data_IF_975287826897
#
_entry.id   IF_975287826897
#
_cell.length_a   1.000
_cell.length_b   1.000
_cell.length_c   1.000
_cell.angle_alpha   90.00
_cell.angle_beta   90.00
_cell.angle_gamma   90.00
#
_symmetry.space_group_name_H-M   'P 1'
#
loop_
_entity.id
_entity.type
_entity.pdbx_description
1 polymer ?
#
# COMPACT_ATOMS: atom_id res chain seq x y z
N UNK A 1 10.41 -6.19 -24.84
CA UNK A 1 10.25 -7.63 -24.51
C UNK A 1 8.75 -8.23 -25.29
N UNK A 2 8.25 -9.36 -25.33
CA UNK A 2 7.17 -10.18 -25.70
C UNK A 2 7.57 -11.22 -24.88
N UNK A 3 6.82 -11.96 -24.56
CA UNK A 3 6.26 -13.55 -24.60
C UNK A 3 5.18 -14.53 -24.86
N UNK A 4 4.81 -15.83 -24.71
CA UNK A 4 4.10 -16.38 -25.10
C UNK A 4 4.11 -17.54 -24.30
N UNK A 5 2.99 -18.62 -23.84
CA UNK A 5 2.67 -20.02 -23.11
C UNK A 5 3.74 -20.62 -23.77
N UNK A 6 3.67 -20.68 -25.13
CA UNK A 6 4.05 -21.97 -26.08
C UNK A 6 5.30 -21.63 -26.83
N UNK A 7 6.23 -22.92 -27.01
CA UNK A 7 6.90 -22.40 -28.37
C UNK A 7 6.42 -21.54 -29.60
N UNK A 8 5.53 -22.52 -30.03
CA UNK A 8 4.90 -22.54 -31.27
C UNK A 8 4.28 -21.01 -31.23
N UNK A 9 3.62 -20.12 -30.30
CA UNK A 9 3.30 -19.07 -30.13
C UNK A 9 4.12 -17.83 -30.34
N UNK A 10 5.58 -18.29 -28.98
CA UNK A 10 6.30 -17.54 -29.29
C UNK A 10 6.97 -17.36 -30.86
N UNK A 11 6.76 -18.32 -31.95
CA UNK A 11 7.54 -18.33 -33.13
C UNK A 11 6.51 -17.63 -33.65
N UNK A 12 5.62 -17.84 -33.77
CA UNK A 12 4.29 -16.93 -34.46
C UNK A 12 4.33 -15.86 -34.31
N UNK A 13 4.41 -15.39 -32.98
CA UNK A 13 4.88 -13.90 -32.41
C UNK A 13 6.10 -13.17 -33.04
N UNK A 14 7.46 -14.25 -33.17
CA UNK A 14 8.60 -13.25 -33.91
C UNK A 14 8.05 -13.09 -35.25
N UNK A 15 7.61 -14.39 -36.14
CA UNK A 15 7.25 -13.92 -37.40
C UNK A 15 6.25 -13.02 -37.89
N UNK A 16 5.05 -12.54 -36.83
CA UNK A 16 4.24 -11.68 -37.11
C UNK A 16 5.05 -10.36 -36.59
N UNK A 17 5.91 -10.24 -35.60
CA UNK A 17 6.07 -9.03 -35.51
C UNK A 17 7.31 -8.39 -36.46
N UNK A 18 8.18 -9.29 -37.11
CA UNK A 18 9.39 -9.12 -37.87
C UNK A 18 8.68 -8.62 -39.19
N UNK A 19 7.58 -9.65 -39.87
CA UNK A 19 6.82 -8.74 -40.87
C UNK A 19 5.98 -7.56 -41.13
N UNK A 20 5.43 -7.23 -39.74
CA UNK A 20 4.50 -5.72 -39.42
C UNK A 20 6.27 -4.73 -39.69
N UNK A 21 7.32 -4.96 -38.85
CA UNK A 21 7.97 -4.36 -38.75
C UNK A 21 9.08 -3.72 -39.95
N UNK A 22 9.01 -5.44 -40.47
CA UNK A 22 9.43 -5.02 -42.21
C UNK A 22 9.37 -3.74 -42.90
N UNK A 23 7.93 -4.63 -43.59
CA UNK A 23 7.42 -3.50 -43.93
C UNK A 23 6.98 -2.11 -43.28
N UNK A 24 7.90 -1.46 -42.65
CA UNK A 24 7.70 -0.50 -42.22
C UNK A 24 9.83 0.32 -41.84
N UNK A 25 10.62 -0.80 -42.77
CA UNK A 25 11.93 -0.57 -42.66
C UNK A 25 12.43 -1.06 -41.96
N UNK A 26 11.79 -1.84 -40.67
CA UNK A 26 12.44 -2.13 -39.61
C UNK A 26 13.16 -3.36 -39.59
N UNK A 27 14.30 -3.91 -39.92
CA UNK A 27 14.76 -5.67 -40.45
C UNK A 27 15.06 -5.94 -38.29
N UNK A 28 14.15 -6.38 -37.66
CA UNK A 28 14.92 -6.85 -36.22
C UNK A 28 15.51 -7.95 -36.34
N UNK A 29 17.12 -7.82 -35.66
CA UNK A 29 17.72 -8.55 -35.53
C UNK A 29 18.19 -9.25 -33.95
N UNK A 30 19.31 -9.84 -33.59
CA UNK A 30 19.74 -10.06 -32.46
C UNK A 30 18.33 -10.82 -31.42
N UNK A 31 18.10 -11.97 -31.54
CA UNK A 31 16.60 -12.48 -30.82
C UNK A 31 17.66 -12.80 -29.86
N UNK A 32 17.13 -12.98 -29.07
CA UNK A 32 17.32 -14.18 -27.60
C UNK A 32 16.26 -14.71 -26.86
N UNK A 33 16.29 -15.80 -26.69
CA UNK A 33 14.90 -16.69 -25.79
C UNK A 33 15.43 -17.68 -25.03
N UNK A 34 14.89 -18.18 -24.17
CA UNK A 34 15.03 -19.31 -23.00
C UNK A 34 14.85 -20.57 -23.20
N UNK A 35 14.21 -20.66 -24.82
CA UNK A 35 13.63 -22.24 -25.41
C UNK A 35 14.77 -21.91 -26.40
N UNK A 36 14.88 -23.09 -25.97
CA UNK A 36 16.01 -23.84 -27.28
C UNK A 36 15.21 -24.46 -28.91
N UNK A 37 14.23 -24.60 -28.60
CA UNK A 37 13.41 -24.91 -29.37
C UNK A 37 12.86 -23.61 -30.22
N UNK A 38 12.94 -22.62 -29.56
CA UNK A 38 12.39 -20.84 -30.37
C UNK A 38 13.67 -20.32 -31.04
N UNK A 39 15.42 -20.61 -30.44
CA UNK A 39 16.15 -20.30 -31.04
C UNK A 39 16.61 -21.35 -32.70
N UNK A 40 16.22 -22.15 -31.97
CA UNK A 40 16.59 -23.22 -33.53
C UNK A 40 15.51 -22.58 -34.85
N UNK A 41 14.42 -22.58 -34.40
CA UNK A 41 13.74 -22.20 -35.66
C UNK A 41 13.90 -20.27 -36.03
N UNK A 42 14.99 -19.53 -35.44
CA UNK A 42 15.24 -18.46 -36.02
C UNK A 42 16.61 -18.75 -36.93
N UNK A 43 16.87 -18.04 -37.65
CA UNK A 43 17.89 -17.65 -38.66
C UNK A 43 19.32 -17.58 -37.89
N UNK A 44 20.48 -18.15 -37.81
CA UNK A 44 21.30 -18.43 -36.78
C UNK A 44 22.26 -17.37 -36.75
N UNK A 45 22.18 -16.05 -37.62
CA UNK A 45 22.67 -14.34 -37.90
C UNK A 45 22.05 -13.59 -37.32
N UNK A 46 20.88 -14.22 -36.83
CA UNK A 46 19.59 -13.24 -36.15
C UNK A 46 19.54 -13.88 -34.99
N UNK A 47 20.31 -15.22 -34.01
CA UNK A 47 20.46 -15.39 -33.09
C UNK A 47 21.55 -14.63 -32.02
N UNK A 48 21.72 -13.86 -31.18
CA UNK A 48 22.56 -12.67 -30.07
C UNK A 48 23.07 -13.94 -29.90
N UNK A 49 24.48 -12.82 -29.88
CA UNK A 49 25.86 -13.79 -29.94
C UNK A 49 26.33 -14.09 -28.29
N UNK A 50 25.45 -13.69 -27.24
CA UNK A 50 25.75 -14.47 -25.98
C UNK A 50 24.37 -14.35 -25.51
N UNK A 51 24.73 -15.46 -24.56
CA UNK A 51 23.32 -15.84 -23.48
C UNK A 51 23.30 -14.43 -22.44
N UNK A 52 23.97 -14.21 -22.05
CA UNK A 52 23.62 -12.18 -21.25
C UNK A 52 23.65 -11.55 -22.37
N UNK A 53 22.36 -10.52 -22.07
CA UNK A 53 22.05 -9.15 -22.96
C UNK A 53 21.88 -8.12 -22.27
N UNK A 54 22.59 -6.79 -22.12
CA UNK A 54 22.89 -5.98 -21.72
C UNK A 54 21.47 -5.02 -22.20
N UNK A 55 20.66 -4.63 -21.51
CA UNK A 55 19.67 -4.06 -21.92
C UNK A 55 19.58 -2.59 -21.23
N UNK A 56 20.51 -1.59 -21.85
CA UNK A 56 20.64 0.10 -22.20
C UNK A 56 19.14 0.72 -21.88
N UNK A 57 18.63 1.04 -21.23
CA UNK A 57 17.57 2.11 -21.48
C UNK A 57 18.10 3.33 -21.39
N UNK A 58 18.05 3.89 -22.95
CA UNK A 58 18.43 5.33 -24.10
C UNK A 58 19.11 6.10 -23.25
N UNK A 59 20.40 6.27 -24.18
CA UNK A 59 21.62 7.50 -23.72
C UNK A 59 21.69 8.13 -22.36
N UNK A 60 20.94 7.87 -21.29
CA UNK A 60 21.40 8.09 -20.07
C UNK A 60 21.88 7.97 -19.67
N UNK A 61 23.39 7.69 -19.75
CA UNK A 61 24.60 7.38 -19.61
C UNK A 61 24.59 7.06 -17.69
N UNK A 62 23.62 6.81 -16.77
CA UNK A 62 23.47 6.96 -15.92
C UNK A 62 22.52 6.12 -14.57
N UNK A 63 21.74 5.28 -15.85
CA UNK A 63 20.89 4.33 -14.96
C UNK A 63 21.98 2.76 -15.54
N UNK A 64 21.08 1.90 -14.45
CA UNK A 64 21.52 0.49 -13.90
C UNK A 64 21.74 -0.28 -14.83
N UNK A 65 23.24 -1.08 -15.66
CA UNK A 65 23.21 -1.98 -16.19
C UNK A 65 22.18 -2.89 -16.11
N UNK A 66 21.18 -3.36 -16.70
CA UNK A 66 20.31 -4.51 -16.51
C UNK A 66 21.37 -5.38 -17.46
N UNK A 67 21.33 -6.67 -17.33
CA UNK A 67 21.25 -7.97 -18.18
C UNK A 67 20.58 -8.84 -17.78
N UNK A 68 19.87 -9.30 -19.02
CA UNK A 68 18.76 -10.88 -19.41
C UNK A 68 19.81 -11.78 -19.50
N UNK A 69 19.73 -12.61 -18.23
CA UNK A 69 20.62 -13.89 -18.97
C UNK A 69 19.47 -14.94 -19.36
N UNK A 70 19.20 -15.15 -21.05
CA UNK A 70 18.30 -15.75 -21.92
C UNK A 70 18.19 -17.37 -21.17
N UNK A 71 19.09 -17.71 -20.82
CA UNK A 71 19.26 -19.40 -20.98
C UNK A 71 18.58 -19.85 -19.18
N UNK A 72 19.26 -18.86 -18.72
CA UNK A 72 18.84 -19.36 -16.95
C UNK A 72 17.31 -19.01 -17.07
N UNK A 73 16.91 -17.60 -17.76
CA UNK A 73 15.74 -16.84 -17.74
C UNK A 73 15.82 -16.35 -16.79
N UNK A 74 16.97 -15.36 -15.90
CA UNK A 74 17.47 -14.49 -15.24
C UNK A 74 17.72 -13.12 -15.52
N UNK A 75 17.31 -12.20 -14.68
CA UNK A 75 18.22 -10.99 -14.67
C UNK A 75 18.52 -10.62 -13.73
N UNK A 76 20.12 -9.78 -14.11
CA UNK A 76 21.51 -9.56 -13.51
C UNK A 76 21.48 -8.25 -13.24
N UNK A 77 21.89 -7.48 -12.18
CA UNK A 77 22.06 -6.18 -12.12
C UNK A 77 23.44 -5.98 -11.72
N UNK A 78 23.80 -5.22 -12.85
CA UNK A 78 25.72 -5.27 -12.61
C UNK A 78 25.92 -3.57 -11.48
N UNK A 79 25.45 -3.43 -10.10
CA UNK A 79 25.30 -2.14 -9.56
C UNK A 79 26.76 -2.06 -8.95
N UNK A 80 27.55 -0.96 -9.33
CA UNK A 80 28.65 -0.33 -9.14
C UNK A 80 28.37 0.58 -8.39
N UNK A 81 28.24 0.47 -6.84
CA UNK A 81 28.47 1.43 -6.26
C UNK A 81 29.45 1.97 -5.00
N UNK A 82 30.11 3.18 -5.28
CA UNK A 82 31.04 3.66 -4.37
C UNK A 82 30.69 4.35 -2.96
N UNK A 83 30.75 4.24 -2.01
CA UNK A 83 30.49 5.02 -1.21
C UNK A 83 31.66 5.68 -0.10
N UNK A 84 32.28 6.84 -0.28
CA UNK A 84 33.27 7.48 0.44
C UNK A 84 32.83 7.11 1.53
N UNK A 85 34.06 7.47 2.53
CA UNK A 85 34.43 7.22 3.82
C UNK A 85 32.85 7.98 4.79
N UNK A 86 33.40 9.42 4.18
CA UNK A 86 32.09 10.43 5.05
C UNK A 86 31.23 10.36 4.19
N UNK A 87 29.54 10.12 4.07
CA UNK A 87 28.73 9.72 3.72
C UNK A 87 27.98 10.97 3.88
N UNK A 88 27.59 12.27 3.02
CA UNK A 88 27.02 13.47 3.23
C UNK A 88 24.92 13.21 2.25
N UNK A 89 24.25 13.42 2.95
CA UNK A 89 22.83 13.78 2.58
C UNK A 89 22.64 13.78 1.26
N UNK A 90 23.31 14.80 0.70
CA UNK A 90 23.48 15.08 -0.80
C UNK A 90 24.43 14.13 -2.14
N UNK A 91 25.88 13.46 -1.15
CA UNK A 91 26.07 12.43 -1.96
C UNK A 91 25.31 11.17 -1.81
N UNK A 92 24.96 11.05 -0.87
CA UNK A 92 23.88 9.68 -0.62
C UNK A 92 22.57 9.97 -1.96
N UNK A 93 22.10 11.42 -1.70
CA UNK A 93 20.94 10.97 -2.64
C UNK A 93 21.83 11.11 -4.15
N UNK A 94 22.51 12.15 -4.24
CA UNK A 94 22.93 11.88 -5.68
C UNK A 94 23.34 10.37 -6.36
N UNK A 95 23.49 9.09 -5.49
CA UNK A 95 24.44 8.26 -5.60
C UNK A 95 22.77 7.29 -6.27
N UNK A 96 21.86 7.99 -4.95
CA UNK A 96 20.40 6.50 -5.24
C UNK A 96 19.26 6.95 -6.34
N UNK A 97 19.74 8.04 -6.78
CA UNK A 97 18.86 8.28 -7.93
C UNK A 97 19.70 7.92 -9.30
N UNK A 98 21.13 6.97 -8.94
CA UNK A 98 21.44 7.13 -10.48
C UNK A 98 21.15 5.03 -10.22
N UNK A 99 20.11 4.81 -9.38
CA UNK A 99 19.68 3.43 -9.27
C UNK A 99 17.86 3.48 -9.95
N UNK A 100 17.14 4.51 -10.56
CA UNK A 100 16.42 5.06 -10.98
C UNK A 100 16.17 3.88 -12.21
N UNK A 101 15.10 3.13 -12.01
CA UNK A 101 14.77 2.16 -13.30
C UNK A 101 13.43 2.30 -13.99
N UNK A 102 12.74 2.37 -15.27
CA UNK A 102 11.16 2.92 -15.64
C UNK A 102 10.36 1.48 -15.53
N UNK A 103 11.26 0.25 -15.14
CA UNK A 103 9.92 -1.06 -15.79
C UNK A 103 9.43 -1.58 -13.97
N UNK A 104 10.03 -1.11 -12.81
CA UNK A 104 9.43 -2.08 -11.80
C UNK A 104 9.84 -2.89 -11.26
N UNK A 105 10.35 -3.93 -12.03
CA UNK A 105 11.09 -5.17 -11.52
C UNK A 105 11.83 -4.96 -10.22
N UNK A 106 12.31 -4.08 -10.06
CA UNK A 106 13.47 -4.06 -8.96
C UNK A 106 13.05 -2.67 -7.74
N UNK A 107 11.57 -2.74 -7.58
CA UNK A 107 11.01 -2.47 -6.79
C UNK A 107 11.72 -2.69 -5.29
N UNK A 108 11.60 -3.88 -5.08
CA UNK A 108 12.48 -4.61 -3.98
C UNK A 108 13.32 -4.21 -3.13
N UNK A 109 14.38 -3.80 -4.41
CA UNK A 109 16.15 -3.07 -3.89
C UNK A 109 16.09 -1.63 -3.67
N UNK A 110 14.80 -0.68 -4.19
CA UNK A 110 14.65 0.44 -4.01
C UNK A 110 14.16 1.10 -2.94
N UNK A 111 13.49 -0.13 -1.87
CA UNK A 111 13.02 0.17 -0.25
C UNK A 111 14.11 0.31 0.34
N UNK A 112 15.38 -0.91 -0.08
CA UNK A 112 16.27 -0.66 1.19
C UNK A 112 17.30 0.69 1.24
N UNK A 113 17.12 1.69 0.28
CA UNK A 113 17.48 2.44 0.30
C UNK A 113 16.79 3.73 0.71
N UNK A 114 15.58 3.69 0.99
CA UNK A 114 14.45 4.42 1.73
C UNK A 114 14.29 4.21 3.40
N UNK A 115 15.00 2.99 3.40
CA UNK A 115 15.49 2.45 4.92
C UNK A 115 16.44 3.05 5.75
N UNK A 116 17.78 3.68 4.53
CA UNK A 116 18.98 4.10 5.43
C UNK A 116 18.46 5.79 5.63
N UNK A 117 17.35 6.43 5.41
CA UNK A 117 16.58 7.79 5.58
C UNK A 117 15.33 7.54 6.36
N UNK A 118 14.48 6.24 6.64
CA UNK A 118 13.10 5.81 7.62
C UNK A 118 13.54 5.16 7.92
N UNK A 119 13.22 4.25 9.23
CA UNK A 119 13.32 3.40 9.65
C UNK A 119 11.88 2.89 9.48
N UNK A 120 11.62 1.62 9.20
CA UNK A 120 10.26 1.35 8.90
C UNK A 120 9.71 1.51 7.35
N UNK A 121 9.59 0.65 6.58
CA UNK A 121 8.50 1.21 5.59
C UNK A 121 8.53 0.18 4.54
N UNK A 122 7.89 -0.94 4.29
CA UNK A 122 7.14 -1.67 3.22
C UNK A 122 6.70 -2.82 3.21
N UNK A 123 5.50 -2.97 3.34
CA UNK A 123 5.16 -4.99 2.90
C UNK A 123 4.47 -4.80 1.35
N UNK A 124 4.81 -6.20 0.74
CA UNK A 124 5.03 -6.86 -0.17
C UNK A 124 3.61 -7.22 -0.70
N UNK A 125 2.99 -6.47 -1.68
CA UNK A 125 1.87 -7.44 -2.16
C UNK A 125 1.94 -8.38 -3.04
N UNK A 126 1.41 -9.81 -1.94
CA UNK A 126 1.76 -10.95 -2.39
C UNK A 126 0.13 -11.47 -2.91
N UNK A 127 -0.54 -10.59 -3.84
CA UNK A 127 -1.75 -11.07 -4.15
C UNK A 127 -2.02 -12.42 -5.06
N UNK A 128 -1.09 -12.96 -5.63
CA UNK A 128 -1.43 -13.89 -6.62
C UNK A 128 -1.13 -15.33 -6.51
N UNK A 129 -1.61 -15.85 -5.38
CA UNK A 129 -1.37 -17.43 -5.22
C UNK A 129 -1.98 -18.04 -3.72
N UNK A 130 -2.68 -17.41 -3.37
CA UNK A 130 -3.11 -17.29 -1.60
C UNK A 130 -4.70 -17.72 -1.13
N UNK A 131 -5.13 -17.06 -2.18
CA UNK A 131 -6.47 -17.34 -1.90
C UNK A 131 -7.28 -18.05 -3.05
N UNK A 132 -7.47 -19.67 -2.46
CA UNK A 132 -7.56 -20.94 -2.96
C UNK A 132 -9.04 -21.07 -1.74
N UNK A 133 -9.93 -20.68 -2.08
CA UNK A 133 -11.13 -21.42 -1.33
C UNK A 133 -12.72 -21.67 -2.39
N UNK A 134 -13.28 -22.63 -2.37
CA UNK A 134 -14.11 -22.75 -2.41
C UNK A 134 -15.59 -22.42 -2.24
N UNK A 135 -15.26 -21.54 -1.30
CA UNK A 135 -16.31 -20.66 -1.27
C UNK A 135 -15.84 -18.93 -1.56
N UNK A 136 -17.16 -18.39 -2.48
CA UNK A 136 -16.83 -16.76 -2.32
C UNK A 136 -16.71 -15.87 -1.67
N UNK A 137 -17.41 -16.21 -0.77
CA UNK A 137 -17.27 -15.37 1.00
C UNK A 137 -16.16 -14.94 1.27
N UNK A 138 -15.25 -13.77 1.32
CA UNK A 138 -13.96 -13.58 2.19
C UNK A 138 -14.65 -12.23 3.18
N UNK A 139 -14.10 -12.49 4.69
CA UNK A 139 -13.80 -11.70 5.70
C UNK A 139 -12.85 -10.72 5.48
N UNK A 140 -12.61 -9.38 5.56
CA UNK A 140 -11.61 -8.74 6.03
C UNK A 140 -11.41 -7.74 6.68
N UNK A 141 -10.38 -8.30 8.00
CA UNK A 141 -10.09 -7.20 9.23
C UNK A 141 -8.68 -6.60 8.80
N UNK A 142 -9.47 -5.18 8.83
CA UNK A 142 -8.64 -4.29 8.93
C UNK A 142 -7.94 -3.63 10.10
N UNK A 143 -6.70 -3.23 10.42
CA UNK A 143 -5.98 -2.81 11.37
C UNK A 143 -5.15 -1.60 11.18
N UNK A 144 -5.28 -0.96 12.63
CA UNK A 144 -4.79 0.77 12.01
C UNK A 144 -4.50 1.55 13.23
N UNK A 145 -2.93 2.08 13.19
CA UNK A 145 -2.52 2.67 14.00
C UNK A 145 -1.39 3.56 13.94
N UNK A 146 -1.13 4.34 15.00
CA UNK A 146 -0.08 5.37 14.76
C UNK A 146 0.92 6.01 16.17
N UNK A 147 1.98 6.17 15.57
CA UNK A 147 2.99 6.66 16.58
C UNK A 147 3.62 8.25 15.68
N UNK A 148 4.54 8.62 16.56
CA UNK A 148 4.94 9.81 16.66
C UNK A 148 5.84 9.90 14.97
N UNK A 149 6.90 8.68 14.87
CA UNK A 149 7.30 8.16 13.42
C UNK A 149 6.38 8.25 12.23
N UNK A 150 5.63 7.19 12.63
CA UNK A 150 4.50 6.50 11.61
C UNK A 150 3.61 6.60 11.61
N UNK A 151 2.04 6.24 10.89
CA UNK A 151 1.06 5.54 11.19
C UNK A 151 1.50 4.33 9.83
N UNK A 152 0.60 2.89 10.00
CA UNK A 152 0.63 2.01 9.90
C UNK A 152 -1.27 1.01 9.56
N UNK A 153 -1.22 0.64 8.36
CA UNK A 153 -2.73 -0.47 8.18
C UNK A 153 -2.20 -1.52 7.87
N UNK A 154 -2.60 -2.60 8.39
CA UNK A 154 -2.74 -3.90 7.91
C UNK A 154 -4.27 -4.83 7.55
N UNK A 155 -4.04 -5.42 6.71
CA UNK A 155 -5.77 -6.30 6.35
C UNK A 155 -5.20 -7.70 6.23
N UNK A 156 -5.87 -9.08 7.41
CA UNK A 156 -6.19 -9.87 6.83
C UNK A 156 -7.23 -10.36 6.41
N UNK A 157 -7.33 -11.52 5.42
CA UNK A 157 -8.45 -12.50 4.89
C UNK A 157 -8.90 -13.61 5.81
N UNK A 158 -9.72 -13.73 5.73
CA UNK A 158 -10.34 -14.75 7.08
C UNK A 158 -11.45 -15.38 6.42
N UNK A 159 -11.19 -16.66 5.98
CA UNK A 159 -11.76 -17.76 4.82
C UNK A 159 -12.49 -18.79 5.52
N UNK A 160 -13.36 -19.13 5.56
CA UNK A 160 -14.04 -20.58 5.58
C UNK A 160 -13.27 -21.78 4.40
N UNK A 161 -12.73 -22.55 5.07
CA UNK A 161 -12.28 -24.05 4.42
C UNK A 161 -13.32 -25.23 4.57
N UNK A 162 -13.30 -25.76 3.88
CA UNK A 162 -13.78 -27.28 3.46
C UNK A 162 -14.06 -28.08 4.44
N UNK A 163 -12.81 -27.58 5.49
CA UNK A 163 -13.10 -29.05 6.25
C UNK A 163 -14.02 -28.25 8.10
N UNK A 164 -14.15 -27.42 7.87
CA UNK A 164 -14.85 -26.51 8.75
C UNK A 164 -14.32 -25.68 9.44
N UNK A 165 -12.82 -25.37 9.15
CA UNK A 165 -12.03 -24.38 10.25
C UNK A 165 -12.13 -23.12 9.41
N UNK A 166 -11.40 -21.88 9.82
CA UNK A 166 -11.64 -20.54 9.05
C UNK A 166 -9.80 -20.56 9.19
N UNK A 167 -9.15 -20.14 7.72
CA UNK A 167 -8.32 -19.48 7.93
C UNK A 167 -7.77 -18.24 7.84
N UNK A 168 -6.78 -18.19 8.82
CA UNK A 168 -6.76 -16.18 8.48
C UNK A 168 -5.23 -16.03 7.42
N UNK A 169 -5.18 -14.94 7.26
CA UNK A 169 -4.16 -14.82 6.10
C UNK A 169 -3.62 -13.26 5.93
N UNK A 170 -2.75 -13.07 6.28
CA UNK A 170 -1.97 -11.15 6.12
C UNK A 170 -1.93 -11.76 4.43
N UNK A 171 -3.87 -10.29 3.99
CA UNK A 171 -3.06 -9.58 2.93
C UNK A 171 -2.41 -8.82 2.07
N UNK A 172 -2.37 -7.70 3.04
CA UNK A 172 -1.70 -6.69 2.81
C UNK A 172 -0.84 -5.93 3.91
N UNK A 173 -0.02 -5.15 4.33
CA UNK A 173 0.30 -4.17 4.89
C UNK A 173 0.75 -2.68 4.55
N UNK A 174 0.49 -1.79 5.24
CA UNK A 174 1.00 -0.67 4.65
C UNK A 174 1.39 0.44 5.41
N UNK A 175 2.48 1.25 5.41
CA UNK A 175 2.62 2.09 7.06
C UNK A 175 3.58 3.90 5.90
N UNK A 176 3.12 4.52 6.73
CA UNK A 176 3.49 5.97 6.20
C UNK A 176 4.27 6.73 7.30
N UNK A 177 5.11 7.36 7.11
CA UNK A 177 6.31 8.43 7.47
C UNK A 177 5.36 9.51 8.07
N UNK A 178 5.50 9.73 9.94
CA UNK A 178 4.49 10.78 10.05
C UNK A 178 5.35 11.88 9.29
N UNK A 179 4.45 13.27 8.74
CA UNK A 179 4.94 14.53 8.34
C UNK A 179 5.54 15.00 9.51
N UNK A 180 6.80 15.67 9.00
CA UNK A 180 7.95 16.18 9.06
C UNK A 180 7.21 17.82 10.04
N UNK A 181 6.19 18.24 9.91
CA UNK A 181 5.50 19.36 10.91
C UNK A 181 4.68 18.38 11.63
N UNK A 182 4.77 19.19 13.09
CA UNK A 182 4.14 18.29 14.25
C UNK A 182 2.48 18.18 14.11
N UNK A 183 2.50 17.24 14.12
CA UNK A 183 0.76 16.97 13.81
C UNK A 183 0.53 15.87 15.22
N UNK A 184 -0.41 16.04 15.69
CA UNK A 184 -0.97 15.57 16.81
C UNK A 184 -1.31 14.48 16.87
N UNK A 185 -0.53 13.53 17.66
CA UNK A 185 -1.49 11.96 17.76
C UNK A 185 -2.59 11.27 17.27
N UNK A 186 -3.80 12.32 17.66
CA UNK A 186 -5.16 12.40 17.09
C UNK A 186 -5.22 11.85 16.21
N UNK A 187 -4.50 12.51 14.82
CA UNK A 187 -4.63 13.12 13.69
C UNK A 187 -3.67 12.05 12.64
N UNK A 188 -2.83 11.70 13.52
CA UNK A 188 -2.07 10.42 13.09
C UNK A 188 -2.58 9.09 12.91
N UNK A 189 -3.61 8.95 14.06
CA UNK A 189 -4.36 7.73 14.56
C UNK A 189 -4.89 7.75 13.28
N UNK A 190 -5.66 9.05 12.94
CA UNK A 190 -6.61 8.85 12.38
C UNK A 190 -6.44 8.91 10.30
N UNK A 191 -4.83 9.52 10.44
CA UNK A 191 -4.20 9.38 8.96
C UNK A 191 -3.75 7.89 8.83
N UNK A 192 -3.67 6.74 10.14
CA UNK A 192 -3.40 5.27 9.91
C UNK A 192 -5.33 4.78 9.36
N UNK A 193 -6.26 5.22 10.16
CA UNK A 193 -7.62 4.62 9.54
C UNK A 193 -7.97 5.27 7.92
N UNK A 194 -7.29 6.58 7.25
CA UNK A 194 -7.43 6.65 5.99
C UNK A 194 -7.15 6.39 5.18
N UNK A 195 -5.85 6.00 5.80
CA UNK A 195 -4.72 4.84 5.20
C UNK A 195 -5.32 3.38 4.94
N UNK A 196 -6.10 2.97 6.00
CA UNK A 196 -6.56 1.03 5.43
C UNK A 196 -7.91 1.75 4.89
N UNK A 197 -8.78 2.66 5.36
CA UNK A 197 -9.93 2.55 3.88
C UNK A 197 -9.19 2.98 2.80
N UNK A 198 -8.47 3.36 2.15
CA UNK A 198 -7.58 3.53 0.68
C UNK A 198 -7.27 1.98 0.39
N UNK A 199 -6.78 1.53 1.04
CA UNK A 199 -5.86 0.18 1.34
C UNK A 199 -7.67 -1.06 1.10
N UNK A 200 -8.72 -0.09 1.79
CA UNK A 200 -9.39 -1.20 1.46
C UNK A 200 -10.52 -1.28 0.04
N UNK A 201 -10.42 0.14 -0.49
CA UNK A 201 -10.80 0.46 -1.55
C UNK A 201 -10.14 -0.33 -2.25
N UNK A 202 -8.79 -0.55 -2.37
CA UNK A 202 -7.90 -1.49 -3.50
C UNK A 202 -8.39 -2.97 -3.36
N UNK A 203 -8.48 -3.13 -1.99
CA UNK A 203 -8.56 -4.79 -2.25
C UNK A 203 -9.79 -5.27 -2.56
N UNK A 204 -11.24 -4.22 -2.65
CA UNK A 204 -12.40 -4.48 -3.14
C UNK A 204 -12.53 -4.57 -4.73
N UNK A 205 -11.52 -3.70 -5.45
CA UNK A 205 -11.60 -3.93 -6.60
C UNK A 205 -10.89 -4.88 -7.01
N UNK A 206 -10.06 -5.31 -6.28
CA UNK A 206 -9.15 -6.43 -6.47
C UNK A 206 -9.80 -7.82 -6.53
N UNK A 207 -10.55 -7.73 -5.64
CA UNK A 207 -11.39 -8.98 -5.17
C UNK A 207 -13.00 -8.93 -5.11
N UNK A 208 -13.37 -8.29 -6.79
CA UNK A 208 -14.98 -8.12 -7.37
C UNK A 208 -15.38 -9.00 -7.83
N UNK A 209 -14.78 -10.25 -7.38
CA UNK A 209 -15.35 -11.76 -7.66
C UNK A 209 -16.04 -12.56 -6.31
N UNK A 210 -15.30 -11.55 -5.46
CA UNK A 210 -16.01 -12.60 -4.00
C UNK A 210 -17.18 -11.57 -3.12
N UNK A 211 -17.59 -12.00 -2.50
CA UNK A 211 -18.67 -11.12 -1.74
C UNK A 211 -17.91 -10.96 -0.29
N UNK A 212 -17.52 -9.50 -0.33
CA UNK A 212 -16.26 -9.11 0.84
C UNK A 212 -17.07 -8.26 1.77
N UNK A 213 -16.90 -8.77 2.77
CA UNK A 213 -17.14 -8.14 4.38
C UNK A 213 -16.06 -7.58 4.55
N UNK A 214 -16.40 -6.58 5.30
CA UNK A 214 -15.26 -5.45 5.73
C UNK A 214 -15.40 -5.20 7.38
N UNK A 215 -14.15 -5.12 8.42
CA UNK A 215 -13.99 -4.97 9.39
C UNK A 215 -13.06 -3.90 10.04
N UNK A 216 -13.25 -2.56 10.45
CA UNK A 216 -11.71 -1.79 10.35
C UNK A 216 -11.99 -1.59 11.85
N UNK A 217 -10.55 -1.35 12.29
CA UNK A 217 -10.15 -1.76 13.79
C UNK A 217 -8.75 -0.69 14.17
N UNK A 218 -9.38 -0.03 15.28
CA UNK A 218 -8.26 0.99 15.76
C UNK A 218 -8.76 0.97 17.26
N UNK A 219 -7.63 1.10 17.65
CA UNK A 219 -7.33 1.46 19.13
C UNK A 219 -7.70 3.11 19.80
N UNK A 220 -7.51 3.94 18.83
CA UNK A 220 -8.27 5.17 19.20
C UNK A 220 -9.50 5.12 19.44
N UNK A 221 -9.84 5.86 20.44
CA UNK A 221 -11.15 6.39 20.66
C UNK A 221 -11.36 7.55 20.45
N UNK A 222 -10.67 8.41 19.70
CA UNK A 222 -10.89 9.53 19.63
C UNK A 222 -11.27 9.52 18.10
N UNK A 223 -10.55 8.68 17.20
CA UNK A 223 -11.01 8.46 15.96
C UNK A 223 -12.41 7.71 15.79
N UNK A 224 -12.42 6.71 16.60
CA UNK A 224 -14.03 6.39 16.39
C UNK A 224 -15.00 7.13 16.78
N UNK A 225 -14.70 8.08 18.07
CA UNK A 225 -15.75 9.32 18.00
C UNK A 225 -15.84 10.33 17.00
N UNK A 226 -14.77 10.58 16.06
CA UNK A 226 -14.94 10.93 14.83
C UNK A 226 -15.72 10.54 13.36
N UNK A 227 -15.09 8.94 13.50
CA UNK A 227 -15.76 8.62 12.27
C UNK A 227 -17.52 8.20 12.88
N UNK A 228 -18.04 8.46 13.95
CA UNK A 228 -19.42 8.20 14.39
C UNK A 228 -20.43 9.24 14.11
N UNK A 229 -19.75 10.44 14.05
CA UNK A 229 -20.51 11.75 14.39
C UNK A 229 -20.12 11.82 12.96
N UNK A 230 -21.76 12.98 12.55
CA UNK A 230 -21.51 13.40 11.09
C UNK A 230 -20.25 14.63 10.90
N UNK A 231 -19.76 14.40 9.62
CA UNK A 231 -18.88 15.01 9.39
C UNK A 231 -18.63 16.73 9.65
N UNK A 232 -20.10 17.37 9.09
CA UNK A 232 -20.45 18.85 9.43
C UNK A 232 -20.19 18.96 10.97
N UNK A 233 -19.98 18.39 11.54
CA UNK A 233 -19.53 19.18 13.01
C UNK A 233 -18.38 18.96 13.31
N UNK A 234 -17.16 18.44 12.49
CA UNK A 234 -16.08 18.79 13.11
C UNK A 234 -15.10 20.04 11.86
N UNK A 235 -14.06 20.49 12.32
CA UNK A 235 -13.48 21.54 11.57
C UNK A 235 -12.65 20.37 10.34
N UNK A 236 -12.50 21.50 8.89
CA UNK A 236 -12.50 20.93 8.08
C UNK A 236 -11.04 19.99 7.51
N UNK A 237 -10.23 19.60 8.33
CA UNK A 237 -9.63 18.93 8.26
C UNK A 237 -9.91 17.60 8.62
N UNK A 238 -10.57 17.58 9.64
CA UNK A 238 -11.07 16.43 10.15
C UNK A 238 -12.43 16.12 9.25
N UNK A 239 -13.75 16.72 8.96
CA UNK A 239 -14.32 16.63 8.21
C UNK A 239 -14.25 16.17 7.14
N UNK A 240 -13.48 16.26 5.96
CA UNK A 240 -12.88 16.01 4.56
C UNK A 240 -12.34 14.74 4.89
N UNK A 241 -11.80 14.44 5.84
CA UNK A 241 -10.98 13.07 5.72
C UNK A 241 -12.35 12.18 6.31
N UNK A 242 -12.74 12.00 7.45
CA UNK A 242 -13.87 11.53 7.83
C UNK A 242 -15.35 11.06 6.79
N UNK A 243 -15.47 12.05 5.53
CA UNK A 243 -16.33 12.14 4.20
C UNK A 243 -15.58 11.02 3.39
N UNK A 244 -14.20 11.33 3.32
CA UNK A 244 -13.03 10.16 2.30
C UNK A 244 -13.30 9.05 3.17
N UNK A 245 -13.04 8.71 4.23
CA UNK A 245 -13.09 7.32 5.50
C UNK A 245 -14.44 6.53 5.10
N UNK A 246 -15.73 7.46 5.34
CA UNK A 246 -17.12 7.04 5.21
C UNK A 246 -17.88 6.95 3.92
N UNK A 247 -16.99 7.25 3.07
CA UNK A 247 -17.39 7.31 1.62
C UNK A 247 -17.17 5.76 1.40
N UNK A 248 -15.79 5.21 1.77
CA UNK A 248 -14.70 3.93 1.55
C UNK A 248 -15.57 2.92 2.54
N UNK A 249 -15.38 3.00 3.71
CA UNK A 249 -15.50 2.22 4.71
C UNK A 249 -16.65 3.04 5.48
N UNK A 250 -17.68 2.14 5.86
CA UNK A 250 -19.17 2.68 6.71
C UNK A 250 -18.74 2.76 7.99
N UNK A 251 -19.42 3.61 8.50
CA UNK A 251 -19.20 3.77 9.98
C UNK A 251 -19.48 2.97 10.88
N UNK A 252 -20.01 1.75 10.62
CA UNK A 252 -21.13 0.66 11.48
C UNK A 252 -19.92 -0.33 11.50
N UNK A 253 -18.88 -0.76 10.33
CA UNK A 253 -17.71 -1.27 9.85
C UNK A 253 -16.47 -1.16 11.15
N UNK A 254 -16.27 -0.07 11.71
CA UNK A 254 -15.44 0.42 12.15
C UNK A 254 -15.69 -0.25 14.45
N UNK A 255 -14.96 -0.65 14.95
CA UNK A 255 -14.65 -1.09 15.98
C UNK A 255 -13.22 -0.77 16.74
N UNK A 256 -13.25 -1.23 17.96
CA UNK A 256 -12.40 -0.91 19.03
C UNK A 256 -11.70 -2.15 19.26
N UNK A 257 -10.50 -1.90 18.94
CA UNK A 257 -9.33 -2.98 19.45
C UNK A 257 -8.24 -2.45 20.90
N UNK A 258 -8.03 -3.13 21.58
CA UNK A 258 -7.54 -3.25 22.93
C UNK A 258 -5.85 -2.29 22.55
N UNK A 259 -4.96 -1.59 22.39
CA UNK A 259 -3.78 -1.43 21.33
C UNK A 259 -2.38 -3.18 22.11
N UNK A 260 -2.84 -3.27 22.71
CA UNK A 260 -1.76 -4.79 23.51
C UNK A 260 -2.07 -6.00 22.32
N UNK A 261 -3.61 -5.93 21.73
CA UNK A 261 -3.59 -6.60 20.72
C UNK A 261 -4.38 -5.98 19.17
N UNK A 262 -2.93 -4.82 18.67
CA UNK A 262 -3.63 -4.36 17.93
C UNK A 262 -1.95 -4.68 16.84
N UNK A 263 -2.34 -5.44 15.70
CA UNK A 263 -1.10 -6.09 14.99
C UNK A 263 -0.13 -4.62 14.29
N UNK A 264 -1.08 -3.78 14.03
CA UNK A 264 0.01 -2.37 13.77
C UNK A 264 0.88 -2.51 14.51
N UNK A 265 0.70 -2.78 16.21
CA UNK A 265 1.72 -2.09 16.51
C UNK A 265 3.61 -2.04 16.55
N UNK A 266 3.24 -3.68 15.79
CA UNK A 266 4.39 -4.41 15.39
C UNK A 266 4.90 -3.50 14.19
N UNK A 267 4.63 -3.04 13.18
CA UNK A 267 4.64 -2.22 11.92
C UNK A 267 5.24 -1.15 12.91
N UNK A 268 4.72 -0.22 13.47
CA UNK A 268 4.93 0.89 14.30
C UNK A 268 6.21 1.44 15.11
N UNK A 269 6.35 0.13 15.86
CA UNK A 269 7.36 -0.49 16.84
C UNK A 269 8.92 -0.77 15.77
N UNK A 270 8.65 -1.31 14.96
CA UNK A 270 9.89 -2.26 14.10
C UNK A 270 9.78 -3.79 14.76
N UNK A 271 10.43 -4.37 14.50
CA UNK A 271 10.22 -5.86 14.56
C UNK A 271 11.81 -6.38 13.82
N UNK A 272 13.06 -6.76 14.12
CA UNK A 272 14.06 -7.17 13.71
C UNK A 272 13.96 -8.19 12.70
N UNK A 273 14.74 -8.65 11.81
CA UNK A 273 14.56 -9.48 10.45
C UNK A 273 14.89 -10.95 10.89
N UNK A 274 15.34 -10.92 12.16
CA UNK A 274 14.98 -12.20 12.88
C UNK A 274 14.30 -12.85 13.46
N UNK A 275 13.29 -12.35 14.15
CA UNK A 275 12.05 -12.09 14.55
C UNK A 275 11.02 -12.18 13.72
N UNK A 276 11.23 -11.86 12.68
CA UNK A 276 9.90 -11.39 11.77
C UNK A 276 9.37 -12.70 10.96
N UNK A 277 10.30 -14.05 11.02
CA UNK A 277 10.07 -15.54 10.81
C UNK A 277 8.65 -15.84 11.69
N UNK A 278 9.33 -15.97 12.31
CA UNK A 278 8.46 -16.48 13.42
C UNK A 278 7.39 -15.76 14.46
N UNK A 279 7.12 -14.40 14.30
CA UNK A 279 6.12 -13.56 14.65
C UNK A 279 4.38 -14.27 14.31
N UNK A 280 4.11 -15.29 14.82
CA UNK A 280 2.72 -15.84 14.44
C UNK A 280 2.11 -14.83 14.49
N UNK A 281 1.79 -14.06 15.26
CA UNK A 281 0.58 -12.76 15.12
C UNK A 281 0.76 -11.75 14.32
N UNK A 282 1.93 -11.61 14.07
CA UNK A 282 1.90 -10.94 12.65
C UNK A 282 1.28 -11.65 11.61
N UNK A 283 1.83 -13.10 11.18
CA UNK A 283 1.30 -13.86 10.22
C UNK A 283 0.36 -14.39 10.39
N UNK A 284 -0.50 -15.07 10.79
CA UNK A 284 -1.66 -15.36 11.57
C UNK A 284 -2.62 -14.34 12.29
N UNK A 285 -2.06 -13.36 12.60
CA UNK A 285 -3.25 -12.53 13.12
C UNK A 285 -3.39 -13.41 14.52
N UNK A 286 -5.03 -12.44 14.82
CA UNK A 286 -5.01 -12.49 16.03
C UNK A 286 -6.71 -13.75 16.10
N UNK A 287 -5.92 -15.04 17.39
CA UNK A 287 -6.41 -15.78 17.43
C UNK A 287 -8.74 -15.59 17.11
N UNK A 288 -9.10 -14.69 17.77
CA UNK A 288 -10.05 -14.60 17.63
C UNK A 288 -10.98 -14.17 16.68
N UNK A 289 -9.68 -14.00 15.78
CA UNK A 289 -10.47 -14.07 14.36
C UNK A 289 -11.05 -14.83 13.30
N UNK A 290 -10.59 -16.11 13.99
CA UNK A 290 -11.04 -17.16 13.40
C UNK A 290 -12.63 -18.03 13.84
N UNK A 291 -12.73 -16.57 15.26
CA UNK A 291 -14.01 -17.60 16.08
C UNK A 291 -15.27 -15.96 15.73
N UNK A 292 -16.26 -16.77 15.98
CA UNK A 292 -17.73 -16.27 16.17
C UNK A 292 -17.90 -14.49 16.88
N UNK A 293 -18.22 -13.34 16.74
CA UNK A 293 -18.56 -11.96 16.53
C UNK A 293 -18.65 -11.80 18.02
N UNK A 294 -18.97 -12.93 18.92
CA UNK A 294 -19.46 -12.93 20.57
C UNK A 294 -17.90 -12.85 21.60
N UNK A 295 -17.06 -13.51 20.52
CA UNK A 295 -15.33 -13.36 20.87
C UNK A 295 -14.44 -12.42 20.72
N UNK A 296 -15.25 -11.35 20.14
CA UNK A 296 -14.63 -10.43 19.49
C UNK A 296 -14.02 -9.14 20.61
N UNK A 297 -13.49 -8.04 20.49
CA UNK A 297 -13.13 -7.03 21.53
C UNK A 297 -14.16 -6.91 21.97
N UNK A 298 -14.62 -6.15 23.63
CA UNK A 298 -15.74 -5.61 23.81
C UNK A 298 -15.76 -4.06 23.28
N UNK A 299 -16.95 -3.48 23.30
CA UNK A 299 -16.94 -2.35 22.56
C UNK A 299 -17.10 -1.23 23.71
N UNK A 300 -15.94 -0.15 23.99
CA UNK A 300 -16.01 0.68 25.24
C UNK A 300 -17.60 1.85 24.86
N UNK A 301 -17.93 2.48 26.14
CA UNK A 301 -19.00 3.39 25.94
C UNK A 301 -18.18 4.32 25.45
N UNK A 302 -18.48 5.25 24.19
CA UNK A 302 -18.07 6.07 23.45
C UNK A 302 -18.18 7.27 24.82
N UNK A 303 -16.81 7.99 24.58
CA UNK A 303 -16.77 9.71 25.52
C UNK A 303 -16.46 10.44 24.49
N UNK A 304 -17.77 11.49 23.55
CA UNK A 304 -17.49 12.09 23.18
C UNK A 304 -16.92 13.30 23.39
N UNK A 305 -16.92 13.60 25.09
CA UNK A 305 -16.57 14.56 25.50
C UNK A 305 -14.54 14.62 26.09
N UNK A 306 -13.87 14.14 25.25
CA UNK A 306 -12.61 14.13 25.15
C UNK A 306 -12.29 15.77 24.62
N UNK A 307 -11.01 15.81 25.67
CA UNK A 307 -10.24 17.35 25.04
C UNK A 307 -10.03 17.17 23.43
N UNK A 308 -9.78 16.38 22.92
CA UNK A 308 -9.02 16.12 21.54
C UNK A 308 -9.99 15.59 20.87
N UNK A 309 -11.49 15.36 20.96
CA UNK A 309 -12.63 15.53 20.10
C UNK A 309 -13.35 17.00 20.30
N UNK A 310 -13.71 17.46 21.71
CA UNK A 310 -13.67 18.51 21.69
C UNK A 310 -13.25 20.09 20.77
N UNK A 311 -11.59 20.23 20.82
CA UNK A 311 -11.13 20.49 20.23
C UNK A 311 -10.87 20.98 18.37
N UNK A 312 -11.71 19.68 17.77
CA UNK A 312 -11.93 19.83 16.55
C UNK A 312 -13.24 19.85 16.13
N UNK A 313 -14.07 20.12 17.13
CA UNK A 313 -15.60 20.38 16.87
C UNK A 313 -15.90 21.43 16.58
N UNK A 314 -16.46 21.98 15.63
CA UNK A 314 -16.90 23.29 15.26
C UNK A 314 -17.54 23.53 16.51
N UNK A 315 -17.27 25.17 16.80
CA UNK A 315 -18.05 26.03 17.78
C UNK A 315 -19.29 26.59 17.26
N UNK A 316 -20.34 25.74 17.61
CA UNK A 316 -21.95 26.53 17.64
C UNK A 316 -21.97 28.11 18.15
N UNK A 317 -21.94 28.85 16.89
CA UNK A 317 -22.39 30.52 17.31
C UNK A 317 -23.73 30.63 17.85
N UNK A 318 -23.85 30.60 18.77
CA UNK A 318 -25.39 30.90 19.07
C UNK A 318 -25.33 32.74 18.81
N UNK A 319 -26.28 32.93 18.28
CA UNK A 319 -26.76 34.08 17.64
C UNK A 319 -27.67 34.81 18.55
N UNK A 320 -27.81 35.46 19.46
CA UNK A 320 -28.68 36.19 20.31
C UNK A 320 -29.32 37.67 19.84
N UNK A 321 -30.74 37.63 19.37
CA UNK A 321 -30.76 39.02 18.83
C UNK A 321 -31.34 39.94 19.88
N UNK A 322 -30.46 40.86 20.64
CA UNK A 322 -30.47 42.05 21.14
C UNK A 322 -31.41 42.99 20.60
N UNK A 323 -32.68 43.16 20.95
CA UNK A 323 -33.77 44.10 20.96
C UNK A 323 -32.81 45.45 21.43
N UNK A 324 -32.96 46.36 20.60
CA UNK A 324 -32.34 47.48 21.10
C UNK A 324 -33.40 48.28 20.94
N UNK A 325 -33.91 48.52 22.68
CA UNK A 325 -35.22 49.69 22.35
C UNK A 325 -34.78 51.21 22.64
N UNK A 326 -34.34 51.32 22.07
CA UNK A 326 -33.73 52.90 22.13
C UNK A 326 -34.11 53.54 20.40
N UNK A 327 -34.70 54.56 19.89
CA UNK A 327 -35.08 55.18 18.70
C UNK A 327 -33.50 55.42 18.39
N UNK A 328 -33.11 54.86 17.39
CA UNK A 328 -32.10 55.09 16.60
C UNK A 328 -31.95 56.01 15.29
N UNK A 329 -31.98 57.25 15.25
CA UNK A 329 -31.92 57.97 13.97
C UNK A 329 -30.62 57.52 13.40
N UNK A 330 -31.36 56.71 11.81
CA UNK A 330 -30.27 56.71 10.93
C UNK A 330 -30.49 57.64 9.56
N UNK A 331 -29.26 58.74 9.86
CA UNK A 331 -29.22 59.55 9.06
C UNK A 331 -28.77 58.96 7.54
N UNK A 332 -29.24 58.17 6.80
CA UNK A 332 -28.36 58.21 5.88
C UNK A 332 -27.98 59.71 4.86
N UNK A 333 -26.89 59.86 4.86
CA UNK A 333 -26.16 60.99 3.97
C UNK A 333 -26.41 60.13 2.39
N UNK A 334 -27.17 61.04 0.82
CA UNK A 334 -26.94 60.42 0.16
C UNK A 334 -25.85 60.36 -0.72
#
# INVERSE_FOLDING_TARGET
MAGAPLSEEAISLIKTLSSILEARGFHLRKWWSNSSEVLSRISSNWVGDSSNVEIHPDECSKALGLTWNSMKDIFIFNLKVNFPDNITKRSFLSQSARLFYPLGFLTPCTVSMKIFLSTVMAVEIRLGQWIHTASQQITLHGFCDASELAYASVIYAVQPQADGNTKVTLLVAKSRVAPLKSVSIPRLEFNGALLLARLYATCKNILKEYDVHFYAWTDSQVVLSWLSSHPRNWKPYITNRTSEILDLVPADSWRYVPTKMNPTDITCRGLSPKELPTCVLWWEGLQWLSCEMDSWPKQPKRNDQTSSVSKERKRTAFSFPVAVSTVTLLTLYF
#
